data_IF_906706823536
#
_entry.id   IF_906706823536
#
_cell.length_a   1.000
_cell.length_b   1.000
_cell.length_c   1.000
_cell.angle_alpha   90.00
_cell.angle_beta   90.00
_cell.angle_gamma   90.00
#
_symmetry.space_group_name_H-M   'P 1'
#
loop_
_entity.id
_entity.type
_entity.pdbx_description
1 polymer ?
#
# COMPACT_ATOMS: atom_id res chain seq x y z
N UNK A 1 -39.98 24.27 -11.86
CA UNK A 1 -38.09 24.56 -11.94
C UNK A 1 -37.77 23.80 -10.75
N UNK A 2 -37.26 22.20 -10.63
CA UNK A 2 -36.71 21.91 -9.57
C UNK A 2 -35.39 21.77 -9.52
N UNK A 3 -34.21 22.36 -8.85
CA UNK A 3 -33.16 22.69 -8.89
C UNK A 3 -32.32 20.88 -8.10
N UNK A 4 -31.87 20.43 -9.25
CA UNK A 4 -31.44 18.92 -8.79
C UNK A 4 -30.23 19.84 -7.72
N UNK A 5 -30.31 19.30 -6.01
CA UNK A 5 -29.84 19.38 -4.97
C UNK A 5 -28.00 18.53 -6.05
N UNK A 6 -27.43 19.34 -6.64
CA UNK A 6 -26.02 18.03 -6.79
C UNK A 6 -25.01 18.11 -4.99
N UNK A 7 -25.97 17.08 -4.32
CA UNK A 7 -25.42 16.17 -3.16
C UNK A 7 -23.83 16.24 -3.47
N UNK A 8 -22.74 17.05 -3.21
CA UNK A 8 -21.89 16.73 -2.89
C UNK A 8 -21.46 15.42 -2.14
N UNK A 9 -20.78 14.10 -2.76
CA UNK A 9 -21.09 12.87 -2.00
C UNK A 9 -20.62 13.31 -0.73
N UNK A 10 -20.32 12.47 0.80
CA UNK A 10 -20.23 12.67 1.79
C UNK A 10 -18.67 11.90 1.78
N UNK A 11 -18.30 13.28 2.25
CA UNK A 11 -16.21 12.96 2.71
C UNK A 11 -16.00 11.77 2.73
N UNK A 12 -15.24 11.16 1.85
CA UNK A 12 -14.90 9.62 2.03
C UNK A 12 -15.71 8.24 1.38
N UNK A 13 -16.71 8.43 0.72
CA UNK A 13 -17.62 7.80 0.23
C UNK A 13 -17.06 7.62 -1.37
N UNK A 14 -15.96 8.62 -2.04
CA UNK A 14 -14.86 8.29 -3.07
C UNK A 14 -14.18 7.01 -3.09
N UNK A 15 -13.20 7.19 -1.89
CA UNK A 15 -12.64 6.57 -1.59
C UNK A 15 -12.99 5.33 -1.16
N UNK A 16 -14.62 4.76 -0.47
CA UNK A 16 -14.42 3.72 0.03
C UNK A 16 -15.31 3.10 -1.75
N UNK A 17 -15.73 4.06 -2.38
CA UNK A 17 -15.81 3.50 -3.89
C UNK A 17 -14.78 2.80 -4.25
N UNK A 18 -13.28 3.12 -4.38
CA UNK A 18 -12.29 2.89 -4.74
C UNK A 18 -11.53 1.67 -4.08
N UNK A 19 -11.94 2.10 -2.85
CA UNK A 19 -11.26 0.65 -2.38
C UNK A 19 -12.63 -0.94 -2.44
N UNK A 20 -13.74 -0.36 -3.17
CA UNK A 20 -14.19 -1.89 -3.29
C UNK A 20 -13.84 -1.82 -4.87
N UNK A 21 -13.54 -1.32 -5.40
CA UNK A 21 -13.28 -1.43 -6.96
C UNK A 21 -12.06 -2.44 -6.91
N UNK A 22 -11.00 -1.99 -6.13
CA UNK A 22 -9.58 -2.58 -6.12
C UNK A 22 -10.01 -4.00 -5.70
N UNK A 23 -10.86 -4.14 -4.50
CA UNK A 23 -11.31 -5.22 -4.20
C UNK A 23 -11.65 -6.53 -5.06
N UNK A 24 -12.01 -5.75 -6.08
CA UNK A 24 -13.10 -6.61 -7.07
C UNK A 24 -12.20 -6.71 -8.44
N UNK A 25 -11.31 -6.33 -8.56
CA UNK A 25 -10.28 -6.76 -9.43
C UNK A 25 -10.36 -5.53 -10.74
N UNK A 26 -11.44 -4.79 -10.35
CA UNK A 26 -12.04 -3.24 -10.82
C UNK A 26 -10.69 -2.23 -11.29
N UNK A 27 -9.38 -2.86 -11.83
CA UNK A 27 -7.96 -1.69 -11.66
C UNK A 27 -8.37 -0.64 -12.46
N UNK A 28 -8.81 -0.33 -13.77
CA UNK A 28 -9.14 0.22 -14.86
C UNK A 28 -10.36 1.37 -14.19
N UNK A 29 -11.11 0.97 -13.58
CA UNK A 29 -12.20 2.12 -13.00
C UNK A 29 -11.36 2.87 -12.13
N UNK A 30 -11.06 2.35 -10.73
CA UNK A 30 -10.23 2.47 -9.59
C UNK A 30 -8.82 3.67 -9.87
N UNK A 31 -8.01 3.37 -11.07
CA UNK A 31 -7.29 4.20 -11.65
C UNK A 31 -8.02 5.15 -12.35
N UNK A 32 -9.38 5.38 -13.02
CA UNK A 32 -9.70 6.50 -13.49
C UNK A 32 -10.02 7.65 -12.55
N UNK A 33 -10.59 7.11 -11.18
CA UNK A 33 -10.74 7.70 -10.45
C UNK A 33 -9.82 8.37 -9.64
N UNK A 34 -8.92 7.32 -9.18
CA UNK A 34 -7.32 7.54 -8.46
C UNK A 34 -6.54 8.99 -9.61
N UNK A 35 -6.35 8.68 -10.48
CA UNK A 35 -5.56 9.69 -11.62
C UNK A 35 -6.22 10.81 -11.15
N UNK A 36 -7.59 10.88 -11.25
CA UNK A 36 -8.17 12.77 -10.78
C UNK A 36 -8.26 12.89 -9.61
N UNK A 37 -7.45 12.23 -8.43
CA UNK A 37 -7.87 12.51 -7.27
C UNK A 37 -6.72 14.33 -6.72
N UNK A 38 -7.70 14.88 -6.62
CA UNK A 38 -6.70 16.27 -5.73
C UNK A 38 -7.52 16.57 -4.47
N UNK A 39 -6.51 17.06 -3.77
CA UNK A 39 -5.07 16.79 -3.20
C UNK A 39 -5.00 15.46 -3.20
N UNK A 40 -3.46 14.83 -3.82
CA UNK A 40 -2.64 13.88 -3.91
C UNK A 40 -2.76 13.62 -2.06
N UNK A 41 -3.25 12.16 -2.01
CA UNK A 41 -2.93 11.65 -0.58
C UNK A 41 -2.39 10.68 -0.52
N UNK A 42 -1.46 10.35 0.72
CA UNK A 42 -1.21 9.15 0.97
C UNK A 42 -1.73 7.32 0.01
N UNK A 43 -2.86 7.54 0.90
CA UNK A 43 -4.15 6.57 0.31
C UNK A 43 -3.93 6.06 -0.93
N UNK A 44 -4.51 7.47 -1.51
CA UNK A 44 -4.83 7.33 -3.16
C UNK A 44 -3.40 6.68 -3.43
N UNK A 45 -2.12 7.36 -3.75
CA UNK A 45 -0.94 7.08 -4.03
C UNK A 45 -0.77 6.09 -4.06
N UNK A 46 -0.69 4.84 -3.00
CA UNK A 46 -0.91 3.61 -2.71
C UNK A 46 -1.61 2.82 -3.48
N UNK A 47 -3.08 3.53 -3.27
CA UNK A 47 -4.30 2.84 -4.22
C UNK A 47 -3.84 2.59 -6.21
N UNK A 48 -3.14 3.86 -6.20
CA UNK A 48 -2.42 4.21 -7.76
C UNK A 48 -1.35 3.02 -7.86
N UNK A 49 -0.63 2.88 -6.87
CA UNK A 49 0.95 2.06 -7.35
C UNK A 49 -0.25 0.35 -7.48
N UNK A 50 -1.33 0.01 -6.19
CA UNK A 50 -2.04 -1.08 -7.14
C UNK A 50 -2.29 -1.38 -8.23
N UNK A 51 -3.17 -0.55 -9.20
CA UNK A 51 -3.17 0.31 -10.24
C UNK A 51 -2.25 -0.62 -11.20
N UNK A 52 -1.60 -0.11 -10.92
CA UNK A 52 0.65 0.37 -11.82
C UNK A 52 0.86 -1.22 -11.51
N UNK A 53 0.71 -1.59 -10.30
CA UNK A 53 1.22 -3.03 -9.95
C UNK A 53 0.94 -4.28 -10.83
N UNK A 54 -1.08 -4.28 -10.83
CA UNK A 54 -1.54 -5.29 -11.53
C UNK A 54 -1.45 -5.48 -12.77
N UNK A 55 -1.59 -3.89 -13.44
CA UNK A 55 -0.76 -4.05 -14.74
C UNK A 55 0.65 -4.50 -14.88
N UNK A 56 1.68 -4.98 -14.33
CA UNK A 56 3.46 -5.19 -14.50
C UNK A 56 4.10 -3.79 -14.09
N UNK A 57 3.56 -2.84 -14.23
CA UNK A 57 4.06 -1.51 -14.56
C UNK A 57 5.01 -1.33 -13.25
N UNK A 58 5.82 -1.93 -13.05
CA UNK A 58 6.99 -1.87 -11.89
C UNK A 58 7.52 -0.80 -11.34
N UNK A 59 7.59 -0.21 -12.65
CA UNK A 59 8.37 1.50 -12.49
C UNK A 59 7.43 2.75 -12.04
N UNK A 60 6.45 2.68 -12.48
CA UNK A 60 5.32 3.59 -12.17
C UNK A 60 4.36 2.94 -10.61
N UNK A 61 4.86 1.84 -10.34
CA UNK A 61 4.36 1.47 -9.20
C UNK A 61 5.50 2.04 -8.19
N UNK A 62 6.47 1.77 -8.68
CA UNK A 62 7.66 2.24 -7.62
C UNK A 62 7.69 4.13 -7.23
N UNK A 63 7.32 4.73 -7.93
CA UNK A 63 7.24 6.20 -8.34
C UNK A 63 6.08 5.79 -7.78
N UNK A 64 5.17 6.26 -7.65
CA UNK A 64 3.62 6.06 -6.53
C UNK A 64 4.00 5.63 -5.11
N UNK A 65 4.38 4.64 -4.89
CA UNK A 65 4.99 4.57 -3.81
C UNK A 65 6.22 5.56 -3.26
N UNK A 66 6.73 5.78 -3.60
CA UNK A 66 7.97 7.02 -3.58
C UNK A 66 7.24 8.15 -2.76
N UNK A 67 5.85 8.56 -3.67
CA UNK A 67 5.40 9.99 -3.20
C UNK A 67 3.91 9.44 -2.17
N UNK A 68 3.75 8.19 -1.92
CA UNK A 68 3.11 7.51 -0.97
C UNK A 68 3.72 8.16 0.45
N UNK A 69 4.91 7.63 0.38
CA UNK A 69 6.16 7.35 1.55
C UNK A 69 6.27 8.71 1.99
N UNK A 70 6.98 9.58 0.69
CA UNK A 70 6.77 11.19 1.16
C UNK A 70 5.79 12.04 1.91
N UNK A 71 4.69 11.81 1.49
CA UNK A 71 3.21 12.06 2.16
C UNK A 71 2.79 11.71 3.75
N UNK A 72 3.37 10.15 3.92
CA UNK A 72 3.28 9.34 5.13
C UNK A 72 3.78 10.34 5.93
N UNK A 73 5.50 10.58 5.86
CA UNK A 73 6.62 11.17 6.40
C UNK A 73 6.11 12.64 7.48
N UNK A 74 4.71 13.21 6.64
CA UNK A 74 4.41 14.58 6.98
C UNK A 74 3.48 14.04 8.64
N UNK A 75 2.64 13.02 7.91
CA UNK A 75 1.53 12.65 9.03
C UNK A 75 2.18 11.74 10.36
N UNK A 76 2.16 12.57 11.26
CA UNK A 76 2.88 12.50 12.50
C UNK A 76 1.88 11.83 13.33
N UNK A 77 0.35 10.76 12.71
CA UNK A 77 -0.73 10.91 13.53
C UNK A 77 -0.08 9.18 13.55
N UNK A 78 0.08 8.41 14.86
CA UNK A 78 -0.21 7.09 14.84
C UNK A 78 -0.88 6.68 16.48
N UNK A 79 -2.06 6.06 16.91
CA UNK A 79 -2.31 5.63 17.61
C UNK A 79 -1.09 4.49 18.51
N UNK A 80 -0.58 4.87 19.47
CA UNK A 80 -0.01 3.92 19.99
C UNK A 80 -1.57 2.69 21.31
N UNK A 81 -1.70 1.80 20.10
CA UNK A 81 -2.77 1.02 20.66
C UNK A 81 -2.27 -0.34 21.65
N UNK A 82 -2.82 -0.34 22.66
CA UNK A 82 -2.06 -1.51 23.58
C UNK A 82 -2.49 -3.19 23.23
N UNK A 83 -1.43 -3.21 22.43
CA UNK A 83 -1.46 -4.87 21.62
C UNK A 83 -1.64 -5.48 22.70
N UNK A 84 -2.19 -6.92 23.00
CA UNK A 84 -2.16 -7.98 23.65
C UNK A 84 -1.26 -9.19 22.75
N UNK A 85 -0.94 -10.30 23.41
CA UNK A 85 -0.59 -11.29 23.09
C UNK A 85 -1.61 -11.96 21.65
N UNK A 86 -2.63 -11.94 21.70
CA UNK A 86 -3.62 -12.27 20.94
C UNK A 86 -3.66 -11.54 19.70
N UNK A 87 -3.79 -10.27 19.48
CA UNK A 87 -3.26 -9.62 18.48
C UNK A 87 -2.18 -9.88 17.88
N UNK A 88 -0.93 -9.62 18.61
CA UNK A 88 0.17 -10.43 18.33
C UNK A 88 0.12 -11.86 17.37
N UNK A 89 -0.18 -12.60 17.98
CA UNK A 89 -0.47 -13.99 16.73
C UNK A 89 -1.58 -13.98 16.00
N UNK A 90 -2.25 -12.74 15.96
CA UNK A 90 -3.31 -12.66 14.46
C UNK A 90 -2.13 -11.87 13.62
N UNK A 91 -1.94 -11.25 14.02
CA UNK A 91 -0.82 -10.17 13.33
C UNK A 91 0.57 -11.33 12.74
N UNK A 92 1.27 -12.28 13.45
CA UNK A 92 1.71 -13.16 12.77
C UNK A 92 1.11 -14.08 11.83
N UNK A 93 -0.28 -14.75 11.84
CA UNK A 93 -0.43 -15.39 10.78
C UNK A 93 -0.60 -14.63 9.47
N UNK A 94 -1.09 -13.02 9.64
CA UNK A 94 -1.56 -11.71 9.11
C UNK A 94 -0.38 -11.66 8.25
N UNK A 95 0.93 -11.37 8.57
CA UNK A 95 2.31 -11.49 8.08
C UNK A 95 2.83 -12.45 6.65
N UNK A 96 2.14 -14.00 7.05
CA UNK A 96 2.28 -14.73 6.37
C UNK A 96 1.49 -14.59 5.03
N UNK A 97 0.56 -13.67 4.93
CA UNK A 97 -0.47 -12.83 3.58
C UNK A 97 -0.05 -12.29 3.00
N UNK A 98 -0.62 -12.10 1.56
CA UNK A 98 -0.64 -11.22 0.55
C UNK A 98 -1.43 -9.65 0.65
N UNK A 99 -1.73 -9.30 1.75
CA UNK A 99 -2.66 -8.50 2.65
C UNK A 99 -2.21 -7.17 1.85
N UNK A 100 -0.60 -7.14 1.84
CA UNK A 100 0.03 -5.82 1.34
C UNK A 100 0.17 -5.39 0.06
N UNK A 101 -1.03 -5.92 -0.51
CA UNK A 101 -1.64 -6.02 -2.01
C UNK A 101 -2.51 -5.53 -2.01
N UNK A 102 -3.48 -5.72 -0.43
CA UNK A 102 -5.13 -4.90 -0.75
C UNK A 102 -5.09 -3.17 -0.51
N UNK A 103 -5.75 -2.36 -1.17
CA UNK A 103 -6.01 -0.93 -0.83
C UNK A 103 -6.39 -0.38 0.53
N UNK A 104 -5.65 0.91 1.12
CA UNK A 104 -5.83 1.37 1.83
C UNK A 104 -6.52 2.62 2.12
N UNK A 105 -7.11 3.12 3.10
CA UNK A 105 -7.82 4.06 2.90
C UNK A 105 -7.10 5.03 4.54
N UNK A 106 -7.55 6.26 3.77
CA UNK A 106 -6.91 7.30 4.44
C UNK A 106 -6.63 7.08 5.99
N UNK A 107 -8.12 6.59 7.01
CA UNK A 107 -8.55 6.42 8.36
C UNK A 107 -7.45 5.26 8.14
N UNK A 108 -7.23 3.83 7.83
CA UNK A 108 -6.17 3.26 8.34
C UNK A 108 -4.83 3.89 8.18
N UNK A 109 -4.07 4.64 7.04
CA UNK A 109 -3.19 5.26 7.18
C UNK A 109 -3.37 6.33 8.25
N UNK A 110 -3.64 6.73 9.07
CA UNK A 110 -3.80 8.02 10.45
C UNK A 110 -3.87 7.24 11.19
N UNK A 111 -4.56 5.75 11.34
CA UNK A 111 -4.51 5.08 12.44
C UNK A 111 -2.76 3.97 12.77
N UNK A 112 -2.41 3.30 11.63
CA UNK A 112 -1.39 2.25 11.54
C UNK A 112 -0.34 3.17 10.65
N UNK A 113 -0.41 3.91 10.78
CA UNK A 113 1.02 4.51 9.61
C UNK A 113 2.31 3.41 9.26
N UNK A 114 2.81 2.68 10.81
CA UNK A 114 3.85 2.19 10.63
C UNK A 114 3.34 0.53 9.36
N UNK A 115 2.44 0.50 9.89
CA UNK A 115 1.77 -0.84 9.03
C UNK A 115 1.24 -0.57 7.41
N UNK A 116 1.62 0.60 7.12
CA UNK A 116 1.12 1.22 5.94
C UNK A 116 2.74 1.63 5.21
N UNK A 117 3.61 2.30 6.23
CA UNK A 117 4.84 1.98 5.78
C UNK A 117 5.30 0.42 5.33
N UNK A 118 5.20 -0.25 6.28
CA UNK A 118 5.69 -1.89 6.17
C UNK A 118 4.79 -2.03 4.39
N UNK A 119 3.78 -2.35 4.16
CA UNK A 119 3.01 -2.37 3.05
C UNK A 119 3.29 -1.44 1.85
N UNK A 120 4.25 -0.36 1.74
CA UNK A 120 4.65 -0.39 0.76
C UNK A 120 5.99 -0.18 0.61
N UNK A 121 6.64 -0.88 1.61
CA UNK A 121 8.26 -1.48 1.67
C UNK A 121 8.03 -2.61 0.98
N UNK A 122 6.84 -3.35 1.21
CA UNK A 122 6.50 -4.83 1.10
C UNK A 122 6.65 -4.87 -0.69
N UNK A 123 5.47 -4.22 -0.86
CA UNK A 123 5.16 -3.76 -2.39
C UNK A 123 6.08 -3.14 -3.40
N UNK A 124 7.36 -2.33 -2.31
CA UNK A 124 8.43 -2.21 -3.11
C UNK A 124 9.14 -3.07 -3.57
N UNK A 125 9.59 -4.19 -2.40
CA UNK A 125 10.31 -5.29 -2.67
C UNK A 125 9.46 -6.21 -3.95
N UNK A 126 8.51 -6.42 -3.96
CA UNK A 126 8.25 -6.96 -4.85
C UNK A 126 8.66 -6.47 -6.61
N UNK A 127 8.58 -5.24 -6.39
CA UNK A 127 8.48 -4.10 -7.93
C UNK A 127 10.38 -4.84 -8.14
N UNK A 128 10.99 -4.49 -6.91
CA UNK A 128 12.51 -4.81 -7.47
C UNK A 128 12.77 -5.78 -7.77
N UNK A 129 12.67 -7.25 -7.34
CA UNK A 129 12.45 -8.58 -7.44
C UNK A 129 11.89 -8.97 -8.62
N UNK A 130 10.77 -8.36 -9.23
CA UNK A 130 10.19 -8.55 -10.65
C UNK A 130 11.17 -7.68 -11.59
N UNK A 131 12.20 -6.21 -11.38
CA UNK A 131 12.56 -5.71 -12.13
C UNK A 131 13.91 -6.71 -12.29
N UNK A 132 14.54 -7.69 -11.58
CA UNK A 132 15.61 -8.56 -11.30
C UNK A 132 16.89 -7.38 -10.57
N UNK A 133 16.71 -6.57 -10.11
CA UNK A 133 17.47 -5.51 -9.40
C UNK A 133 17.54 -6.03 -7.99
N UNK A 134 18.28 -6.93 -7.74
CA UNK A 134 19.04 -7.54 -6.31
C UNK A 134 19.23 -6.83 -5.70
N UNK A 135 20.08 -6.41 -5.62
CA UNK A 135 20.65 -5.28 -4.68
C UNK A 135 19.42 -4.37 -4.10
N UNK A 136 19.17 -3.83 -4.70
CA UNK A 136 17.21 -2.53 -4.28
C UNK A 136 16.98 -3.57 -3.83
N UNK A 137 16.43 -5.09 -3.76
CA UNK A 137 15.88 -6.19 -3.25
C UNK A 137 16.35 -5.74 -1.29
N UNK A 138 17.58 -6.34 -1.46
CA UNK A 138 18.32 -6.50 -0.57
C UNK A 138 18.46 -4.71 0.45
N UNK A 139 18.67 -3.77 0.17
CA UNK A 139 18.33 -2.94 0.66
C UNK A 139 17.59 -2.27 1.49
N UNK A 140 15.93 -2.22 0.33
CA UNK A 140 14.87 -2.12 1.12
C UNK A 140 14.26 -3.03 1.94
N UNK A 141 14.65 -4.44 1.59
CA UNK A 141 14.01 -5.05 2.63
C UNK A 141 14.38 -5.65 3.77
N UNK A 142 15.55 -5.55 3.83
CA UNK A 142 16.84 -5.66 5.51
C UNK A 142 16.12 -4.75 6.46
N UNK A 143 15.91 -3.75 6.45
CA UNK A 143 15.44 -3.06 7.77
C UNK A 143 13.90 -3.95 7.97
N UNK A 144 13.06 -4.38 7.59
CA UNK A 144 11.87 -5.02 8.09
C UNK A 144 11.61 -6.43 7.92
N UNK A 145 13.03 -7.34 7.47
CA UNK A 145 13.38 -8.22 7.58
C UNK A 145 12.69 -9.33 9.52
N UNK A 146 12.88 -8.27 10.30
CA UNK A 146 12.53 -8.61 11.58
C UNK A 146 11.04 -9.06 11.96
N UNK A 147 10.42 -8.31 10.90
CA UNK A 147 8.78 -8.52 10.55
C UNK A 147 8.03 -9.65 10.85
N UNK A 148 9.10 -10.83 10.20
CA UNK A 148 8.77 -12.27 8.98
C UNK A 148 7.48 -12.16 8.65
N UNK A 149 7.63 -11.15 7.32
CA UNK A 149 6.54 -11.19 6.53
C UNK A 149 7.01 -11.53 5.24
N UNK A 150 6.25 -13.20 5.03
CA UNK A 150 6.61 -13.79 3.68
C UNK A 150 7.40 -13.38 2.54
N UNK A 151 6.52 -12.42 1.95
CA UNK A 151 7.06 -11.97 0.63
C UNK A 151 8.52 -11.18 1.13
N UNK A 152 8.79 -10.74 1.94
CA UNK A 152 10.19 -10.50 2.62
C UNK A 152 11.32 -11.29 2.58
N UNK A 153 10.81 -12.30 3.32
CA UNK A 153 11.93 -13.26 3.41
C UNK A 153 12.05 -14.44 2.06
N UNK A 154 10.82 -14.66 1.45
CA UNK A 154 11.39 -15.19 0.39
C UNK A 154 12.10 -14.19 -0.81
N UNK A 155 11.97 -12.86 -0.91
CA UNK A 155 12.90 -11.66 -1.84
C UNK A 155 13.62 -11.77 -1.13
N UNK A 156 14.30 -11.77 0.21
CA UNK A 156 15.78 -11.85 0.65
C UNK A 156 16.58 -13.35 0.67
N UNK A 157 15.42 -13.68 0.03
CA UNK A 157 16.35 -15.72 0.12
C UNK A 157 16.91 -15.43 -1.54
N UNK A 158 15.89 -15.30 -2.41
CA UNK A 158 15.73 -15.48 -4.14
C UNK A 158 17.00 -14.43 -4.34
N UNK A 159 17.50 -13.09 -3.63
CA UNK A 159 18.08 -11.92 -4.00
C UNK A 159 19.90 -12.57 -3.49
N UNK A 160 19.76 -13.24 -2.05
CA UNK A 160 20.96 -13.68 -2.20
C UNK A 160 21.84 -14.96 -2.59
N UNK A 161 20.52 -15.62 -3.25
CA UNK A 161 21.23 -16.82 -4.71
C UNK A 161 21.43 -16.19 -5.40
N UNK A 162 21.69 -14.76 -5.88
CA UNK A 162 21.51 -14.09 -7.19
C UNK A 162 22.71 -13.04 -7.73
N UNK A 163 23.65 -12.79 -5.79
CA UNK A 163 24.54 -12.27 -5.86
C UNK A 163 25.50 -12.53 -5.84
#
# INVERSE_FOLDING_TARGET
MLLQSSQVPPEGAEELLIINLIYQGRYAEAYLLLKTETPQRPAGMFNLALCFYWLGSYRETLVCLDKAQMLLAIDRGGISLNSDNFYKAIREKQNLADEYKLPLTSKYIALFGELAKDNITRLKTDCWLQLEVYQKVIEIATPIAHKNYKNIDDALQIAKERI
#
